data_IF_334914976956
#
_entry.id   IF_334914976956
#
_cell.length_a   1.000
_cell.length_b   1.000
_cell.length_c   1.000
_cell.angle_alpha   90.00
_cell.angle_beta   90.00
_cell.angle_gamma   90.00
#
_symmetry.space_group_name_H-M   'P 1'
#
loop_
_entity.id
_entity.type
_entity.pdbx_description
1 polymer ?
#
# COMPACT_ATOMS: atom_id res chain seq x y z
N UNK A 1 8.36 -3.46 10.07
CA UNK A 1 8.46 -2.94 8.84
C UNK A 1 9.41 -1.69 8.48
N UNK A 2 8.96 -0.56 8.89
CA UNK A 2 9.95 0.57 8.30
C UNK A 2 11.24 0.43 8.96
N UNK A 3 11.93 0.02 9.77
CA UNK A 3 13.33 0.23 10.42
C UNK A 3 13.76 -1.34 9.20
N UNK A 4 13.01 -2.24 9.16
CA UNK A 4 13.87 -3.11 8.22
C UNK A 4 13.77 -2.51 6.83
N UNK A 5 13.34 -2.31 6.37
CA UNK A 5 13.18 -1.05 4.87
C UNK A 5 14.33 -0.52 4.84
N UNK A 6 14.58 0.59 5.89
CA UNK A 6 15.49 1.28 5.98
C UNK A 6 16.89 0.77 6.19
N UNK A 7 16.99 -0.41 7.06
CA UNK A 7 18.13 -0.93 7.11
C UNK A 7 18.71 -1.89 5.26
N UNK A 8 17.80 -2.45 5.21
CA UNK A 8 18.35 -3.58 3.61
C UNK A 8 18.25 -2.56 2.90
N UNK A 9 16.95 -1.75 2.14
CA UNK A 9 16.42 -1.08 0.87
C UNK A 9 17.12 0.58 1.29
N UNK A 10 17.36 0.71 2.17
CA UNK A 10 18.22 2.68 1.79
C UNK A 10 19.78 2.02 1.96
N UNK A 11 19.95 1.59 3.27
CA UNK A 11 21.37 1.70 3.69
C UNK A 11 22.62 0.59 2.79
N UNK A 12 21.68 -0.16 3.16
CA UNK A 12 22.63 -1.84 3.00
C UNK A 12 22.43 -2.12 0.74
N UNK A 13 21.50 -1.90 0.32
CA UNK A 13 21.02 -1.55 -1.15
C UNK A 13 19.93 -0.67 -1.63
N UNK A 14 20.56 0.30 -2.36
CA UNK A 14 20.00 1.40 -2.56
C UNK A 14 18.70 1.26 -3.83
N UNK A 15 17.55 0.87 -2.97
CA UNK A 15 16.34 0.35 -3.90
C UNK A 15 15.84 1.84 -3.46
N UNK A 16 15.60 2.16 -2.85
CA UNK A 16 14.38 3.03 -1.69
C UNK A 16 14.84 3.99 -1.97
N UNK A 17 14.33 5.65 -2.01
CA UNK A 17 15.01 6.75 -1.99
C UNK A 17 14.12 7.40 -0.50
N UNK A 18 12.89 7.19 0.09
CA UNK A 18 12.32 7.53 0.95
C UNK A 18 11.71 6.58 1.56
N UNK A 19 10.87 6.54 3.03
CA UNK A 19 10.01 6.20 3.63
C UNK A 19 9.00 6.68 4.32
N UNK A 20 8.04 7.42 4.17
CA UNK A 20 6.53 8.25 4.41
C UNK A 20 5.80 7.44 5.20
N UNK A 21 5.63 7.70 5.90
CA UNK A 21 4.42 7.15 7.08
C UNK A 21 3.52 8.00 7.49
N UNK A 22 2.62 8.41 6.65
CA UNK A 22 1.17 8.89 7.33
C UNK A 22 0.18 8.42 8.48
N UNK A 23 0.78 9.12 9.49
CA UNK A 23 0.01 8.69 11.00
C UNK A 23 -1.33 9.48 10.80
N UNK A 24 -2.50 8.74 10.88
CA UNK A 24 -4.20 8.91 10.58
C UNK A 24 -4.32 9.03 12.20
N UNK A 25 -4.10 10.21 12.95
CA UNK A 25 -4.70 10.13 14.45
C UNK A 25 -4.41 9.11 15.07
N UNK A 26 -3.08 8.48 15.29
CA UNK A 26 -2.60 7.52 16.28
C UNK A 26 -2.83 8.21 17.57
N UNK A 27 -2.79 7.40 18.63
CA UNK A 27 -2.66 8.19 20.32
C UNK A 27 -2.02 7.41 20.83
N UNK A 28 -1.04 6.79 19.94
CA UNK A 28 0.07 5.95 20.99
C UNK A 28 1.59 5.89 20.29
N UNK A 29 2.80 5.68 20.70
CA UNK A 29 3.54 6.08 19.88
C UNK A 29 4.20 5.49 18.65
N UNK A 30 3.29 5.73 17.84
CA UNK A 30 3.38 4.97 16.46
C UNK A 30 4.66 6.10 15.43
N UNK A 31 4.27 7.46 15.94
CA UNK A 31 4.81 8.70 15.10
C UNK A 31 6.18 8.50 15.54
N UNK A 32 6.71 8.16 16.85
CA UNK A 32 7.60 8.31 17.28
C UNK A 32 8.58 7.12 16.87
N UNK A 33 7.98 5.46 17.20
CA UNK A 33 8.95 4.41 16.71
C UNK A 33 8.97 4.80 15.10
N UNK A 34 8.17 5.22 14.72
CA UNK A 34 8.25 5.37 12.82
C UNK A 34 9.23 6.14 12.62
N UNK A 35 9.93 7.65 13.48
CA UNK A 35 10.91 8.38 13.36
C UNK A 35 12.25 7.37 13.50
N UNK A 36 12.14 7.33 14.28
CA UNK A 36 13.21 6.14 15.48
C UNK A 36 13.68 5.49 14.27
N UNK A 37 12.79 5.03 13.38
CA UNK A 37 12.65 3.76 12.74
C UNK A 37 13.62 4.35 11.39
N UNK A 38 13.64 5.25 11.00
CA UNK A 38 14.16 6.37 9.75
C UNK A 38 13.25 6.58 8.82
N UNK A 39 12.16 6.84 9.37
CA UNK A 39 10.92 7.59 8.28
C UNK A 39 10.46 8.74 8.45
N UNK A 40 10.26 9.32 7.70
CA UNK A 40 9.55 10.68 7.84
C UNK A 40 8.38 10.39 8.03
N UNK A 41 7.79 11.21 8.78
CA UNK A 41 6.41 10.80 9.83
C UNK A 41 5.39 12.05 9.64
N UNK A 42 4.61 12.06 8.90
CA UNK A 42 3.80 12.94 8.21
C UNK A 42 2.26 13.05 8.97
N UNK A 43 1.72 14.30 9.94
CA UNK A 43 0.75 14.12 10.86
C UNK A 43 -0.55 14.50 9.10
N UNK A 44 -1.95 12.93 9.27
CA UNK A 44 -2.56 12.88 8.36
C UNK A 44 -3.75 14.25 8.20
N UNK A 45 -3.64 14.90 9.22
CA UNK A 45 -4.72 16.19 9.58
C UNK A 45 -4.30 17.55 9.40
N UNK A 46 -2.92 17.18 8.76
CA UNK A 46 -1.93 18.55 8.64
C UNK A 46 -1.52 18.68 6.92
N UNK A 47 -2.31 17.59 6.04
CA UNK A 47 -2.20 17.46 4.94
C UNK A 47 -2.99 17.65 4.33
N UNK A 48 -3.20 18.49 3.01
CA UNK A 48 -4.54 19.18 2.30
C UNK A 48 -5.30 19.41 2.84
N UNK A 49 -5.46 20.26 3.96
CA UNK A 49 -6.32 20.99 4.99
C UNK A 49 -7.56 21.41 4.22
N UNK A 50 -7.26 22.04 3.25
CA UNK A 50 -8.28 23.03 2.04
C UNK A 50 -9.30 22.05 1.84
N UNK A 51 -9.03 20.79 1.64
CA UNK A 51 -10.11 19.26 1.47
C UNK A 51 -10.51 18.63 2.43
N UNK A 52 -10.84 19.57 3.36
CA UNK A 52 -11.42 19.07 4.33
C UNK A 52 -10.26 18.07 5.52
N UNK A 53 -10.98 17.45 6.66
CA UNK A 53 -10.49 16.25 7.47
C UNK A 53 -11.17 15.26 6.93
N UNK A 54 -10.40 14.16 6.40
CA UNK A 54 -11.17 13.09 5.70
C UNK A 54 -10.23 11.94 7.21
N UNK A 55 -10.71 10.61 7.21
CA UNK A 55 -9.96 9.43 7.95
C UNK A 55 -10.15 7.89 7.01
N UNK A 56 -9.10 7.67 7.44
CA UNK A 56 -8.87 6.14 7.17
C UNK A 56 -7.91 5.93 5.99
N UNK A 57 -7.76 4.17 5.69
CA UNK A 57 -6.57 4.08 4.69
C UNK A 57 -6.69 4.68 3.31
N UNK A 58 -7.84 4.81 2.79
CA UNK A 58 -7.87 5.68 1.42
C UNK A 58 -7.37 7.26 1.39
N UNK A 59 -7.41 7.98 2.64
CA UNK A 59 -7.39 9.09 3.09
C UNK A 59 -5.54 9.23 3.34
N UNK A 60 -5.26 8.24 3.57
CA UNK A 60 -3.86 8.08 4.65
C UNK A 60 -2.92 8.07 2.90
N UNK A 61 -3.38 7.03 2.16
CA UNK A 61 -2.70 6.70 0.94
C UNK A 61 -2.90 7.97 0.09
N UNK A 62 -3.94 8.51 -0.17
CA UNK A 62 -4.50 9.79 -1.28
C UNK A 62 -3.17 10.60 -0.58
N UNK A 63 -3.35 10.98 0.21
CA UNK A 63 -2.21 11.87 1.11
C UNK A 63 -0.61 11.63 1.24
N UNK A 64 -0.20 10.15 1.27
CA UNK A 64 1.26 9.78 1.22
C UNK A 64 1.19 10.96 -0.54
N UNK A 65 0.80 10.28 -1.54
CA UNK A 65 1.17 10.94 -2.89
C UNK A 65 1.43 12.19 -2.86
N UNK A 66 0.96 13.05 -2.41
CA UNK A 66 0.67 14.48 -2.35
C UNK A 66 2.79 14.43 -1.23
N UNK A 67 2.33 14.12 -0.63
CA UNK A 67 4.01 14.18 0.69
C UNK A 67 5.30 13.32 -0.45
N UNK A 68 4.88 12.29 -0.77
CA UNK A 68 5.64 12.21 -1.29
C UNK A 68 6.88 12.30 -2.89
N UNK A 69 7.77 12.11 -3.08
CA UNK A 69 8.85 12.64 -4.00
C UNK A 69 8.97 11.52 -5.68
N UNK A 70 8.97 10.87 -4.92
CA UNK A 70 9.06 9.44 -6.19
C UNK A 70 8.55 9.12 -7.09
N UNK A 71 8.83 8.83 -8.44
CA UNK A 71 8.44 8.32 -9.41
C UNK A 71 7.25 6.66 -9.22
N UNK A 72 8.02 6.42 -8.40
CA UNK A 72 7.51 5.32 -8.22
C UNK A 72 7.29 4.79 -6.41
N UNK A 73 5.88 4.43 -6.53
CA UNK A 73 4.74 4.76 -4.85
C UNK A 73 4.57 2.90 -4.77
N UNK A 74 5.35 2.70 -3.59
CA UNK A 74 4.93 0.95 -2.83
C UNK A 74 4.33 1.50 -1.64
N UNK A 75 3.23 0.80 -1.25
CA UNK A 75 2.41 1.01 0.11
C UNK A 75 2.50 -0.01 0.49
N UNK A 76 2.92 -0.65 1.83
CA UNK A 76 2.63 -1.54 3.32
C UNK A 76 2.40 -0.76 4.08
N UNK A 77 1.16 -2.11 4.26
CA UNK A 77 0.99 -2.21 5.95
C UNK A 77 2.20 -1.84 6.92
N UNK A 78 1.43 -1.25 7.88
CA UNK A 78 2.88 -1.21 9.03
C UNK A 78 2.85 -2.27 10.35
N UNK A 79 1.82 -3.15 10.09
CA UNK A 79 1.17 -3.62 11.20
C UNK A 79 1.90 -5.29 10.75
N UNK A 80 2.22 -5.61 9.75
CA UNK A 80 2.73 -6.79 9.61
C UNK A 80 3.85 -6.78 10.59
N UNK A 81 3.51 -8.32 10.81
CA UNK A 81 4.49 -8.84 12.29
C UNK A 81 5.57 -9.83 11.41
N UNK A 82 5.68 -10.48 10.62
CA UNK A 82 6.97 -11.09 9.97
C UNK A 82 7.31 -10.55 8.42
N UNK A 83 7.54 -8.95 8.35
CA UNK A 83 7.96 -8.45 7.35
C UNK A 83 8.71 -8.81 6.78
N UNK A 84 8.94 -9.24 5.40
CA UNK A 84 10.32 -9.56 4.68
C UNK A 84 10.19 -7.92 3.68
N UNK A 85 11.57 -7.45 3.88
CA UNK A 85 11.77 -6.40 2.51
C UNK A 85 11.67 -7.36 1.28
N UNK A 86 11.55 -8.46 1.10
CA UNK A 86 11.31 -9.11 -0.16
C UNK A 86 10.36 -8.56 -0.72
N UNK A 87 9.21 -8.18 -0.04
CA UNK A 87 7.62 -7.94 -0.18
C UNK A 87 7.70 -6.17 -1.04
N UNK A 88 8.74 -5.65 -0.88
CA UNK A 88 8.96 -4.47 -1.36
C UNK A 88 9.52 -4.83 -2.96
N UNK A 89 11.01 -5.39 -2.87
CA UNK A 89 11.16 -5.48 -3.72
C UNK A 89 10.28 -6.53 -4.66
N UNK A 90 9.24 -7.67 -4.43
CA UNK A 90 8.63 -7.83 -5.08
C UNK A 90 7.82 -7.18 -5.83
N UNK A 91 6.98 -5.85 -5.41
CA UNK A 91 6.24 -4.94 -5.69
C UNK A 91 7.17 -4.04 -6.65
N UNK A 92 8.05 -3.84 -6.33
CA UNK A 92 8.86 -2.57 -7.24
C UNK A 92 9.71 -3.61 -8.24
N UNK A 93 10.03 -4.72 -8.16
CA UNK A 93 10.94 -5.32 -9.51
C UNK A 93 9.67 -5.24 -10.91
N UNK A 94 8.46 -5.57 -11.14
CA UNK A 94 8.13 -5.45 -12.46
C UNK A 94 7.96 -3.92 -13.28
N UNK A 95 7.69 -3.32 -12.01
CA UNK A 95 7.75 -1.18 -12.44
C UNK A 95 9.21 -1.24 -13.08
N UNK A 96 10.26 -1.60 -12.04
CA UNK A 96 11.86 -1.21 -12.82
C UNK A 96 12.28 -2.09 -13.93
N UNK A 97 11.72 -3.30 -14.51
CA UNK A 97 12.04 -4.05 -15.54
C UNK A 97 11.21 -3.97 -16.74
N UNK A 98 10.31 -3.43 -16.74
CA UNK A 98 8.70 -3.48 -17.77
C UNK A 98 8.07 -1.97 -17.44
N UNK A 99 8.26 -1.03 -18.72
CA UNK A 99 8.27 0.50 -18.84
C UNK A 99 6.54 0.04 -19.14
N UNK A 100 5.87 -1.35 -19.53
CA UNK A 100 4.87 -1.05 -19.88
C UNK A 100 3.51 -0.99 -18.74
N UNK A 101 4.01 -1.81 -17.50
CA UNK A 101 3.41 -1.99 -16.23
C UNK A 101 3.26 -0.96 -15.29
N UNK A 102 2.39 -0.40 -14.97
CA UNK A 102 2.10 1.04 -14.57
C UNK A 102 1.72 0.84 -12.49
N UNK A 103 1.21 -0.45 -12.69
CA UNK A 103 0.77 -1.25 -11.20
C UNK A 103 0.88 -2.51 -11.02
N UNK A 104 1.00 -2.57 -9.49
CA UNK A 104 1.22 -3.86 -9.35
C UNK A 104 0.83 -4.62 -7.76
N UNK A 105 0.08 -4.98 -7.59
CA UNK A 105 -0.65 -5.40 -6.39
C UNK A 105 0.20 -6.74 -5.75
N UNK A 106 0.57 -6.75 -4.86
CA UNK A 106 1.22 -7.97 -3.96
C UNK A 106 0.27 -8.95 -3.66
N UNK A 107 0.92 -10.25 -3.76
CA UNK A 107 0.47 -11.35 -2.98
C UNK A 107 1.11 -12.39 -2.75
N UNK A 108 0.79 -12.50 -1.32
CA UNK A 108 1.78 -13.70 -0.22
C UNK A 108 0.75 -14.57 0.41
N UNK A 109 1.78 -15.31 0.87
CA UNK A 109 1.28 -16.43 1.31
C UNK A 109 0.65 -16.40 3.06
N UNK A 110 -0.49 -16.18 3.49
CA UNK A 110 -0.49 -16.08 5.23
C UNK A 110 -0.84 -17.37 5.55
N UNK A 111 0.88 -17.83 6.63
CA UNK A 111 0.20 -18.49 7.07
C UNK A 111 -1.09 -19.00 7.80
N UNK A 112 -2.40 -19.96 7.79
CA UNK A 112 -3.54 -20.37 8.00
C UNK A 112 -3.14 -20.77 9.43
N UNK A 113 -4.00 -19.96 10.69
CA UNK A 113 -4.32 -20.34 11.38
C UNK A 113 -5.27 -21.42 11.76
N UNK A 114 -6.29 -21.53 10.64
CA UNK A 114 -7.49 -22.09 10.30
C UNK A 114 -7.70 -23.04 9.17
N UNK A 115 -7.23 -23.51 7.93
CA UNK A 115 -6.63 -23.87 7.68
C UNK A 115 -8.00 -23.89 6.03
N UNK A 116 -7.97 -22.47 6.32
CA UNK A 116 -8.73 -21.71 5.60
C UNK A 116 -8.38 -20.80 4.39
N UNK A 117 -7.29 -20.62 3.43
CA UNK A 117 -6.60 -20.08 2.79
C UNK A 117 -7.78 -18.78 2.13
N UNK A 118 -7.06 -17.43 2.47
CA UNK A 118 -8.12 -16.30 1.62
C UNK A 118 -9.25 -15.73 3.06
N UNK A 119 -9.00 -14.30 3.25
CA UNK A 119 -10.04 -13.70 4.15
C UNK A 119 -11.35 -13.87 3.81
N UNK A 120 -11.98 -14.36 4.75
CA UNK A 120 -13.47 -14.28 4.27
C UNK A 120 -14.49 -13.50 3.40
N UNK A 121 -13.54 -12.01 3.56
CA UNK A 121 -14.74 -11.20 2.75
C UNK A 121 -13.48 -11.41 1.06
N UNK A 122 -12.45 -11.62 1.26
CA UNK A 122 -12.24 -11.80 -0.20
C UNK A 122 -13.17 -13.18 -0.79
N UNK A 123 -13.23 -14.15 -0.35
CA UNK A 123 -13.98 -15.65 -0.89
C UNK A 123 -15.29 -15.92 -0.91
N UNK A 124 -15.50 -14.59 -0.01
CA UNK A 124 -17.34 -14.49 0.12
C UNK A 124 -17.95 -13.46 -0.91
N UNK A 125 -17.11 -12.34 -0.97
CA UNK A 125 -17.73 -10.91 -1.55
C UNK A 125 -16.88 -10.54 -2.82
N UNK A 126 -15.66 -10.44 -2.41
CA UNK A 126 -14.79 -10.08 -3.25
C UNK A 126 -14.44 -10.66 -4.85
N UNK A 127 -14.44 -12.46 -4.86
CA UNK A 127 -13.93 -13.19 -5.92
C UNK A 127 -15.31 -13.12 -6.25
N UNK A 128 -16.42 -13.17 -5.94
CA UNK A 128 -18.04 -13.46 -6.39
C UNK A 128 -18.23 -12.30 -7.01
N UNK A 129 -18.23 -10.93 -6.78
CA UNK A 129 -18.39 -9.45 -7.62
C UNK A 129 -17.77 -9.32 -8.25
N UNK A 130 -16.44 -9.49 -8.24
CA UNK A 130 -15.07 -9.60 -9.53
C UNK A 130 -15.73 -10.59 -10.55
N UNK A 131 -15.53 -11.90 -10.15
CA UNK A 131 -16.59 -12.80 -11.34
C UNK A 131 -17.49 -12.43 -12.20
N UNK A 132 -18.32 -11.68 -11.38
CA UNK A 132 -19.87 -11.34 -12.13
C UNK A 132 -19.79 -10.02 -12.60
N UNK A 133 -18.90 -9.40 -12.31
CA UNK A 133 -18.99 -7.32 -12.85
C UNK A 133 -17.09 -7.24 -13.41
N UNK A 134 -16.39 -8.04 -13.73
CA UNK A 134 -15.11 -7.36 -14.13
C UNK A 134 -14.49 -9.21 -14.09
N UNK A 135 -14.98 -9.70 -15.05
CA UNK A 135 -14.03 -11.05 -15.44
C UNK A 135 -12.51 -10.94 -15.22
N UNK A 136 -12.35 -10.15 -15.64
CA UNK A 136 -10.69 -9.47 -16.27
C UNK A 136 -9.90 -9.33 -15.16
N UNK A 137 -10.93 -9.18 -13.92
CA UNK A 137 -9.78 -9.26 -12.74
C UNK A 137 -10.08 -10.53 -11.75
N UNK A 138 -11.02 -11.77 -12.26
CA UNK A 138 -11.34 -12.85 -11.29
C UNK A 138 -10.31 -13.52 -11.21
N UNK A 139 -8.95 -13.58 -11.56
CA UNK A 139 -7.51 -14.02 -11.45
C UNK A 139 -6.85 -13.29 -10.72
N UNK A 140 -7.22 -12.34 -9.74
CA UNK A 140 -6.01 -11.64 -9.03
C UNK A 140 -6.35 -12.59 -7.83
N UNK A 141 -5.08 -12.99 -7.13
CA UNK A 141 -5.04 -13.94 -6.00
C UNK A 141 -5.31 -13.67 -4.92
N UNK A 142 -5.16 -12.05 -4.28
CA UNK A 142 -5.55 -11.20 -3.49
C UNK A 142 -6.07 -10.38 -3.77
N UNK A 143 -7.24 -9.50 -4.49
CA UNK A 143 -7.90 -8.56 -4.49
C UNK A 143 -8.01 -7.20 -3.54
N UNK A 144 -7.77 -8.14 -2.27
CA UNK A 144 -8.16 -6.96 -1.43
C UNK A 144 -7.00 -6.53 -0.64
N UNK A 145 -5.54 -7.48 -1.07
CA UNK A 145 -5.21 -7.45 -0.43
C UNK A 145 -3.95 -5.28 -0.53
N UNK A 146 -3.06 -4.80 0.81
CA UNK A 146 -2.92 -3.69 1.11
C UNK A 146 -1.45 -3.65 0.84
N UNK A 147 -0.98 -3.91 0.00
CA UNK A 147 0.19 -3.87 -0.23
C UNK A 147 0.15 -4.41 -1.70
N UNK A 148 0.74 -2.50 -2.93
CA UNK A 148 0.56 -2.57 -3.87
C UNK A 148 1.73 -1.43 -4.40
N UNK A 149 2.13 -1.26 -5.65
CA UNK A 149 2.66 -0.41 -5.88
C UNK A 149 2.44 0.12 -7.16
N UNK A 150 2.73 1.35 -7.82
CA UNK A 150 2.70 2.07 -8.83
C UNK A 150 2.95 3.17 -9.20
N UNK A 151 3.04 3.83 -10.88
CA UNK A 151 3.79 4.80 -11.22
C UNK A 151 3.28 5.95 -11.06
N UNK A 152 3.70 6.98 -10.52
CA UNK A 152 3.14 8.31 -9.90
C UNK A 152 1.61 8.76 -10.90
N UNK A 153 2.79 8.41 -12.38
CA UNK A 153 1.84 9.06 -12.99
C UNK A 153 0.47 8.74 -13.58
N UNK A 154 0.34 7.37 -13.53
CA UNK A 154 -1.24 6.95 -13.19
C UNK A 154 -1.45 6.79 -11.62
N UNK A 155 -0.91 6.83 -10.80
CA UNK A 155 -1.84 6.95 -9.01
C UNK A 155 -2.01 8.51 -9.12
N UNK A 156 -1.36 9.74 -9.79
CA UNK A 156 -1.92 10.93 -9.77
C UNK A 156 -3.36 11.13 -10.44
N UNK A 157 -4.10 10.51 -11.12
CA UNK A 157 -5.13 9.73 -11.94
C UNK A 157 -6.05 9.50 -11.25
N UNK A 158 -6.08 8.09 -10.35
CA UNK A 158 -6.76 7.37 -9.96
C UNK A 158 -7.79 7.97 -8.82
N UNK A 159 -8.77 8.22 -8.55
CA UNK A 159 -10.20 8.10 -7.25
C UNK A 159 -9.51 7.54 -6.13
N UNK A 160 -9.11 7.95 -5.29
CA UNK A 160 -8.73 7.71 -4.05
C UNK A 160 -10.03 7.33 -2.80
N UNK A 161 -10.76 6.54 -2.91
CA UNK A 161 -11.75 5.91 -2.18
C UNK A 161 -11.42 6.40 -0.62
N UNK A 162 -12.52 6.82 -0.01
CA UNK A 162 -12.19 7.00 1.83
C UNK A 162 -12.59 5.35 2.32
N UNK A 163 -12.03 4.93 3.38
CA UNK A 163 -11.46 3.98 3.92
C UNK A 163 -11.05 3.20 3.29
N UNK A 164 -11.33 1.50 3.70
CA UNK A 164 -11.26 0.50 3.28
C UNK A 164 -11.61 0.03 1.83
N UNK A 165 -12.45 0.77 1.15
CA UNK A 165 -12.38 0.51 -0.25
C UNK A 165 -11.72 0.75 -0.97
N UNK A 166 -10.75 1.46 -0.73
CA UNK A 166 -9.37 1.89 -1.77
C UNK A 166 -8.47 0.88 -2.23
N UNK A 167 -8.84 -0.28 -1.30
CA UNK A 167 -8.05 -1.31 -1.82
C UNK A 167 -8.69 -2.02 -3.28
N UNK A 168 -9.82 -2.00 -3.42
CA UNK A 168 -10.12 -2.76 -4.47
C UNK A 168 -10.86 -1.78 -5.40
N UNK A 169 -10.89 -0.39 -4.93
CA UNK A 169 -11.05 1.07 -6.03
C UNK A 169 -10.00 1.22 -6.90
N UNK A 170 -8.93 0.87 -6.24
CA UNK A 170 -7.13 1.24 -7.08
C UNK A 170 -7.56 0.25 -7.93
N UNK A 171 -7.72 -1.24 -7.41
CA UNK A 171 -7.36 -2.61 -8.50
C UNK A 171 -8.29 -2.32 -9.94
N UNK A 172 -9.98 -1.58 -9.77
CA UNK A 172 -10.73 -1.75 -10.49
C UNK A 172 -10.67 -0.36 -11.73
N UNK A 173 -9.65 0.64 -10.93
CA UNK A 173 -9.47 1.71 -11.79
C UNK A 173 -7.98 1.52 -12.48
N UNK A 174 -6.93 0.77 -12.13
CA UNK A 174 -5.21 0.72 -12.72
C UNK A 174 -5.50 0.26 -13.66
#
# INVERSE_FOLDING_TARGET
VVGSIHRHLIEATPLVDEIVVVDDHSTDRTAERARASGARVVDASQVLTDHGVGHGKGEALWKSLHESTGDVIVWVDADIVDFDPAFVVGLLGPLLTDADIDFVKGHYHRPETDGVGGGRVTELLARPLLSQFFPDLAEVAQPLSGEYAGRRRLLDRLPFMAGYGVDVALLLDA
#
